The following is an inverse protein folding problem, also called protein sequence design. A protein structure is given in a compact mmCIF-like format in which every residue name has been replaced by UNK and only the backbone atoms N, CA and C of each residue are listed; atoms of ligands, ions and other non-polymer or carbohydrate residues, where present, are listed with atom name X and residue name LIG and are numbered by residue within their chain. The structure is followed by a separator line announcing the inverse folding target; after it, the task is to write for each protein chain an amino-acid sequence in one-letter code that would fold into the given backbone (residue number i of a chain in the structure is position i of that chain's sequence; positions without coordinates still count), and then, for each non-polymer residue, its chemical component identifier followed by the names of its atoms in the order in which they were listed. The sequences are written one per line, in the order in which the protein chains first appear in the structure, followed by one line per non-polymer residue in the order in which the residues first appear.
data_IF_405643560105
#
_entry.id   IF_405643560105
#
_cell.length_a   1.000
_cell.length_b   1.000
_cell.length_c   1.000
_cell.angle_alpha   90.00
_cell.angle_beta   90.00
_cell.angle_gamma   90.00
#
_symmetry.space_group_name_H-M   'P 1'
#
loop_
_entity.id
_entity.type
_entity.pdbx_description
1 polymer ?
#
# COMPACT_ATOMS: atom_id res chain seq x y z
N UNK A 1 5.55 -17.80 -6.53
CA UNK A 1 4.37 -17.08 -6.31
C UNK A 1 3.81 -17.03 -7.60
N UNK A 2 2.37 -17.19 -7.36
CA UNK A 2 1.31 -17.57 -8.56
C UNK A 2 1.04 -16.39 -9.26
N UNK A 3 0.97 -16.45 -10.54
CA UNK A 3 0.64 -14.54 -11.70
C UNK A 3 0.23 -13.54 -11.14
N UNK A 4 -0.96 -13.75 -10.47
CA UNK A 4 -1.70 -12.86 -9.68
C UNK A 4 -0.70 -12.17 -8.84
N UNK A 5 -0.07 -12.63 -7.81
CA UNK A 5 1.04 -12.43 -6.42
C UNK A 5 1.90 -11.76 -7.13
N UNK A 6 2.54 -12.53 -7.93
CA UNK A 6 4.07 -11.55 -8.83
C UNK A 6 2.85 -10.10 -9.67
N UNK A 7 2.08 -10.53 -10.19
CA UNK A 7 1.33 -9.25 -10.79
C UNK A 7 1.65 -8.04 -9.75
N UNK A 8 0.38 -8.47 -8.66
CA UNK A 8 0.23 -7.75 -7.43
C UNK A 8 1.52 -6.85 -6.64
N UNK A 9 2.18 -7.94 -6.22
CA UNK A 9 3.90 -7.31 -5.90
C UNK A 9 4.97 -6.62 -6.06
N UNK A 10 4.66 -7.04 -7.90
CA UNK A 10 5.22 -6.17 -8.83
C UNK A 10 4.99 -4.51 -8.95
N UNK A 11 3.51 -4.15 -9.11
CA UNK A 11 2.74 -2.52 -9.41
C UNK A 11 3.17 -2.46 -7.99
N UNK A 12 2.69 -2.52 -6.61
CA UNK A 12 3.80 -2.47 -5.30
C UNK A 12 5.23 -1.58 -5.24
N UNK A 13 5.74 -2.78 -5.67
CA UNK A 13 7.35 -2.18 -5.51
C UNK A 13 7.40 -1.15 -6.76
N UNK A 14 6.82 -1.21 -7.61
CA UNK A 14 7.27 -0.54 -8.29
C UNK A 14 6.64 1.23 -7.59
N UNK A 15 5.51 1.21 -6.99
CA UNK A 15 4.89 2.20 -6.47
C UNK A 15 5.77 2.85 -5.36
N UNK A 16 6.72 1.57 -4.50
CA UNK A 16 7.55 1.66 -3.78
C UNK A 16 8.66 2.49 -4.06
N UNK A 17 9.23 2.66 -5.51
CA UNK A 17 10.59 3.03 -5.81
C UNK A 17 10.37 4.49 -6.08
N UNK A 18 9.02 5.03 -5.91
CA UNK A 18 8.83 6.54 -6.03
C UNK A 18 9.55 7.31 -4.59
N UNK A 19 10.33 8.36 -5.31
CA UNK A 19 11.15 8.80 -3.80
C UNK A 19 9.90 9.73 -2.86
N UNK A 20 8.95 9.93 -3.87
CA UNK A 20 7.80 10.61 -2.39
C UNK A 20 6.89 9.82 -1.79
N UNK A 21 6.87 8.78 -1.91
CA UNK A 21 6.73 7.63 -1.61
C UNK A 21 7.24 6.95 -0.67
N UNK A 22 8.45 6.65 -1.17
CA UNK A 22 9.10 6.71 0.25
C UNK A 22 9.74 7.38 1.55
N UNK A 23 9.82 8.66 1.10
CA UNK A 23 9.32 9.98 2.44
C UNK A 23 8.22 10.09 3.38
N UNK A 24 7.16 9.28 2.81
CA UNK A 24 6.46 9.19 3.41
C UNK A 24 5.94 7.66 4.18
N UNK A 25 6.44 8.09 5.31
CA UNK A 25 6.26 7.11 5.84
C UNK A 25 5.49 5.97 6.22
N UNK A 26 4.64 6.96 6.17
CA UNK A 26 2.88 5.94 6.27
C UNK A 26 2.92 4.95 5.32
N UNK A 27 2.91 5.53 4.24
CA UNK A 27 3.01 4.91 2.51
C UNK A 27 3.57 3.97 2.41
N UNK A 28 5.20 4.31 3.19
CA UNK A 28 6.08 3.53 2.78
C UNK A 28 5.75 2.00 3.70
N UNK A 29 5.30 2.29 4.94
CA UNK A 29 4.71 1.21 5.75
C UNK A 29 3.67 0.27 5.05
N UNK A 30 2.84 1.30 4.65
CA UNK A 30 1.62 0.30 3.83
C UNK A 30 1.76 -0.31 2.95
N UNK A 31 2.44 -0.12 1.82
CA UNK A 31 3.29 -0.73 0.47
C UNK A 31 3.85 -2.06 1.32
N UNK A 32 5.30 -1.91 2.32
CA UNK A 32 6.30 -2.42 2.84
C UNK A 32 4.93 -3.87 3.48
N UNK A 33 3.95 -3.60 4.17
CA UNK A 33 3.16 -4.46 4.30
C UNK A 33 2.42 -5.29 4.13
N UNK A 34 1.85 -4.87 2.88
CA UNK A 34 1.10 -5.43 1.97
C UNK A 34 2.09 -6.25 0.82
N UNK A 35 2.99 -6.01 0.80
CA UNK A 35 4.31 -6.51 -0.39
C UNK A 35 4.28 -7.92 0.66
N UNK A 36 4.82 -7.78 2.15
CA UNK A 36 5.38 -8.80 3.03
C UNK A 36 4.17 -9.47 3.53
N UNK A 37 3.02 -9.52 3.07
CA UNK A 37 1.59 -9.44 2.93
C UNK A 37 1.30 -10.94 1.78
N UNK A 38 1.49 -10.38 0.79
CA UNK A 38 1.55 -11.37 -0.28
C UNK A 38 2.12 -12.33 -0.41
N UNK A 39 3.55 -12.30 -0.32
CA UNK A 39 4.47 -13.20 0.20
C UNK A 39 4.00 -14.08 1.15
N UNK A 40 3.28 -13.82 2.19
CA UNK A 40 2.96 -14.77 3.25
C UNK A 40 1.78 -16.11 3.18
N UNK A 41 0.56 -14.88 2.49
CA UNK A 41 -0.60 -15.23 2.34
C UNK A 41 -0.57 -15.79 0.56
N UNK A 42 0.10 -15.36 -0.03
CA UNK A 42 0.00 -16.12 -0.86
C UNK A 42 -1.48 -15.94 -1.69
N UNK A 43 -2.51 -15.26 -1.36
CA UNK A 43 -3.42 -15.07 -1.98
C UNK A 43 -3.42 -13.24 -1.90
N UNK A 44 -3.65 -12.64 -3.29
CA UNK A 44 -3.66 -11.80 -4.27
C UNK A 44 -5.24 -10.85 -4.00
N UNK A 45 -6.05 -11.78 -3.71
CA UNK A 45 -7.19 -11.15 -3.23
C UNK A 45 -7.54 -10.43 -2.45
N UNK A 46 -7.22 -11.34 -1.28
CA UNK A 46 -7.36 -10.47 0.06
C UNK A 46 -6.27 -9.51 0.37
N UNK A 47 -4.82 -9.56 -0.25
CA UNK A 47 -3.78 -9.13 0.05
C UNK A 47 -4.14 -7.62 -0.90
N UNK A 48 -4.75 -7.65 -1.89
CA UNK A 48 -5.20 -6.43 -2.63
C UNK A 48 -6.09 -5.85 -1.54
N UNK A 49 -7.59 -6.50 -0.96
CA UNK A 49 -8.29 -6.06 -0.48
C UNK A 49 -8.30 -4.78 1.02
N UNK A 50 -7.01 -5.46 1.46
CA UNK A 50 -6.25 -5.20 2.83
C UNK A 50 -5.22 -3.67 2.32
N UNK A 51 -4.76 -3.88 1.42
CA UNK A 51 -4.16 -2.88 0.48
C UNK A 51 -4.73 -1.52 0.35
N UNK A 52 -6.22 -1.70 -0.35
CA UNK A 52 -7.00 -0.49 -0.88
C UNK A 52 -7.73 -0.07 0.44
N UNK A 53 -8.00 -1.20 1.77
CA UNK A 53 -8.28 -0.53 2.74
C UNK A 53 -7.20 0.59 3.72
N UNK A 54 -6.18 -0.06 3.90
CA UNK A 54 -4.83 0.87 4.27
C UNK A 54 -4.79 2.31 3.69
N UNK A 55 -4.82 1.88 2.06
CA UNK A 55 -4.52 3.58 1.43
C UNK A 55 -6.26 4.29 1.57
N UNK A 56 -7.28 3.72 1.57
CA UNK A 56 -7.88 4.80 2.01
C UNK A 56 -8.58 5.39 3.59
N UNK A 57 -7.88 4.45 4.30
CA UNK A 57 -7.58 5.18 5.38
C UNK A 57 -6.73 6.34 5.61
N UNK A 58 -5.76 6.32 4.65
CA UNK A 58 -4.33 7.09 4.80
C UNK A 58 -4.97 8.07 4.54
N UNK A 59 -5.63 7.69 3.05
CA UNK A 59 -6.27 8.98 2.43
C UNK A 59 -7.55 9.83 3.20
N UNK A 60 -7.55 9.44 3.87
CA UNK A 60 -9.16 9.92 4.85
C UNK A 60 -8.32 10.71 5.63
N UNK A 61 -7.24 10.24 6.15
CA UNK A 61 -6.66 10.88 7.35
C UNK A 61 -5.69 12.25 6.71
N UNK A 62 -5.15 11.81 5.76
CA UNK A 62 -4.67 13.24 4.85
C UNK A 62 -5.19 14.13 4.59
N UNK A 63 -6.65 13.59 4.51
CA UNK A 63 -7.91 14.60 4.20
C UNK A 63 -8.37 15.65 5.23
N UNK A 64 -8.57 15.02 6.09
CA UNK A 64 -9.02 15.44 7.53
C UNK A 64 -8.00 16.48 8.27
N UNK A 65 -6.30 15.81 8.16
CA UNK A 65 -5.87 16.82 8.67
C UNK A 65 -5.52 18.01 7.65
N UNK A 66 -5.25 17.80 6.38
CA UNK A 66 -5.52 19.23 5.33
C UNK A 66 -7.28 20.35 5.58
N UNK A 67 -8.04 19.61 6.01
CA UNK A 67 -9.20 20.11 6.48
C UNK A 67 -9.10 20.95 7.80
N UNK A 68 -8.40 20.82 8.80
CA UNK A 68 -8.39 21.13 10.38
C UNK A 68 -7.34 22.30 10.22
N UNK A 69 -6.18 22.16 9.21
CA UNK A 69 -5.23 23.71 8.61
C UNK A 69 -5.77 24.61 8.21
N UNK A 70 -7.16 24.74 8.13
CA UNK A 70 -7.86 26.02 7.47
C UNK A 70 -8.82 26.36 8.01
#
# INVERSE_FOLDING_TARGET
MEERCGKLYKAIKLAYEDMSVRQNVELSRILLSASNEIIKSNDAGLSAMHLEHELNLFMLTMIFNYLEVF
#
